data_IF_894300386804
#
_entry.id   IF_894300386804
#
_cell.length_a   1.000
_cell.length_b   1.000
_cell.length_c   1.000
_cell.angle_alpha   90.00
_cell.angle_beta   90.00
_cell.angle_gamma   90.00
#
_symmetry.space_group_name_H-M   'P 1'
#
loop_
_entity.id
_entity.type
_entity.pdbx_description
1 polymer ?
#
# COMPACT_ATOMS: atom_id res chain seq x y z
N UNK A 1 23.75 26.95 -13.19
CA UNK A 1 24.02 26.16 -12.43
C UNK A 1 22.58 25.91 -11.55
N UNK A 2 22.30 26.89 -10.59
CA UNK A 2 21.20 26.91 -9.77
C UNK A 2 19.53 26.41 -10.07
N UNK A 3 19.49 27.04 -11.58
CA UNK A 3 18.21 26.45 -11.98
C UNK A 3 17.87 25.13 -12.24
N UNK A 4 18.85 24.16 -12.18
CA UNK A 4 18.93 22.62 -12.25
C UNK A 4 18.97 21.60 -10.81
N UNK A 5 19.67 22.39 -9.87
CA UNK A 5 19.72 22.01 -8.38
C UNK A 5 18.28 22.17 -8.12
N UNK A 6 17.43 23.21 -8.38
CA UNK A 6 16.24 23.69 -7.74
C UNK A 6 15.45 22.49 -8.72
N UNK A 7 15.30 22.39 -10.02
CA UNK A 7 14.57 20.92 -10.23
C UNK A 7 14.53 19.55 -9.77
N UNK A 8 16.06 19.43 -9.78
CA UNK A 8 16.51 17.95 -8.90
C UNK A 8 15.50 18.10 -7.72
N UNK A 9 15.47 19.02 -6.70
CA UNK A 9 15.36 19.15 -5.40
C UNK A 9 13.28 18.95 -5.78
N UNK A 10 12.96 19.59 -6.46
CA UNK A 10 11.41 19.24 -6.61
C UNK A 10 11.00 18.03 -7.48
N UNK A 11 11.83 17.38 -8.34
CA UNK A 11 11.57 15.74 -8.95
C UNK A 11 12.01 14.94 -8.08
N UNK A 12 12.68 15.41 -6.57
CA UNK A 12 13.05 14.43 -5.73
C UNK A 12 11.51 14.48 -4.29
N UNK A 13 11.47 15.60 -4.03
CA UNK A 13 10.24 16.13 -3.54
C UNK A 13 8.78 15.22 -4.25
N UNK A 14 8.99 15.16 -5.58
CA UNK A 14 7.59 14.84 -5.83
C UNK A 14 7.44 13.22 -6.12
N UNK A 15 8.75 12.65 -6.31
CA UNK A 15 8.69 11.38 -5.75
C UNK A 15 8.71 10.90 -4.63
N UNK A 16 8.59 11.54 -3.28
CA UNK A 16 8.82 10.88 -2.38
C UNK A 16 7.10 11.40 -1.84
N UNK A 17 6.41 12.02 -2.42
CA UNK A 17 4.88 12.40 -2.10
C UNK A 17 4.38 11.36 -2.90
N UNK A 18 4.69 11.33 -4.41
CA UNK A 18 4.38 10.11 -4.96
C UNK A 18 4.10 8.85 -4.49
N UNK A 19 5.29 8.43 -4.06
CA UNK A 19 5.61 7.36 -3.10
C UNK A 19 4.75 6.79 -1.54
N UNK A 20 4.59 8.15 -1.07
CA UNK A 20 3.80 8.15 0.30
C UNK A 20 2.08 8.24 -0.12
N UNK A 21 1.74 8.52 -1.30
CA UNK A 21 0.34 8.66 -1.93
C UNK A 21 0.23 7.42 -2.00
N UNK A 22 0.75 6.93 -2.79
CA UNK A 22 0.42 5.59 -3.68
C UNK A 22 0.42 3.99 -2.14
N UNK A 23 1.68 4.62 -1.18
CA UNK A 23 1.38 3.40 0.03
C UNK A 23 0.14 3.81 0.54
N UNK A 24 -0.29 5.01 1.08
CA UNK A 24 -1.53 5.23 1.79
C UNK A 24 -2.23 5.18 1.06
N UNK A 25 -3.14 5.33 -0.07
CA UNK A 25 -4.04 4.63 -0.60
C UNK A 25 -3.87 2.96 -1.01
N UNK A 26 -3.00 2.35 -1.32
CA UNK A 26 -2.94 1.07 -1.42
C UNK A 26 -3.66 0.26 -0.31
N UNK A 27 -3.19 0.88 1.23
CA UNK A 27 -3.43 0.51 2.79
C UNK A 27 -4.90 0.82 2.62
N UNK A 28 -5.90 1.88 2.43
CA UNK A 28 -6.89 2.21 2.72
C UNK A 28 -7.56 1.49 1.15
N UNK A 29 -7.06 0.88 0.18
CA UNK A 29 -7.69 0.26 -0.95
C UNK A 29 -7.88 -1.39 -0.30
N UNK A 30 -6.91 -1.81 0.45
CA UNK A 30 -6.15 -3.24 1.23
C UNK A 30 -7.81 -3.49 2.91
N UNK A 31 -7.91 -2.23 3.14
CA UNK A 31 -9.11 -1.82 4.13
C UNK A 31 -10.21 -2.33 3.94
N UNK A 32 -10.81 -1.59 2.40
CA UNK A 32 -12.10 -1.07 1.87
C UNK A 32 -12.19 -2.80 1.06
N UNK A 33 -11.36 -3.70 0.79
CA UNK A 33 -10.89 -5.00 0.30
C UNK A 33 -11.59 -5.84 1.30
N UNK A 34 -11.19 -5.99 2.84
CA UNK A 34 -11.50 -6.71 3.70
C UNK A 34 -12.70 -6.20 4.53
N UNK A 35 -13.11 -5.11 4.57
CA UNK A 35 -14.45 -4.35 5.00
C UNK A 35 -15.62 -5.31 3.49
N UNK A 36 -15.45 -5.34 2.44
CA UNK A 36 -16.08 -5.81 1.63
C UNK A 36 -15.94 -7.47 1.59
N UNK A 37 -15.39 -8.13 1.85
CA UNK A 37 -15.22 -9.49 2.05
C UNK A 37 -15.39 -9.76 3.30
N UNK A 38 -15.75 -9.52 4.38
CA UNK A 38 -16.37 -9.80 6.02
C UNK A 38 -18.19 -9.32 5.56
N UNK A 39 -18.45 -8.55 4.56
CA UNK A 39 -19.72 -8.56 4.58
C UNK A 39 -20.63 -9.76 3.55
N UNK A 40 -19.38 -11.05 3.19
CA UNK A 40 -20.13 -11.63 2.32
C UNK A 40 -19.61 -13.30 2.80
N UNK A 41 -18.60 -13.00 3.70
CA UNK A 41 -18.13 -14.19 4.42
C UNK A 41 -17.75 -14.07 5.81
N UNK A 42 -18.13 -15.34 6.43
CA UNK A 42 -17.72 -15.02 8.17
C UNK A 42 -16.13 -14.31 8.46
N UNK A 43 -16.14 -13.54 9.44
CA UNK A 43 -15.07 -13.23 9.41
C UNK A 43 -13.29 -14.14 10.09
N UNK A 44 -13.93 -14.72 10.38
CA UNK A 44 -13.15 -16.43 10.52
C UNK A 44 -12.78 -16.99 9.39
N UNK A 45 -12.74 -16.71 8.08
CA UNK A 45 -12.64 -17.47 6.68
C UNK A 45 -11.78 -15.87 6.15
N UNK A 46 -12.40 -14.68 6.63
CA UNK A 46 -11.72 -13.82 6.14
C UNK A 46 -10.14 -13.73 6.53
N UNK A 47 -9.95 -14.01 7.80
CA UNK A 47 -8.74 -14.03 8.35
C UNK A 47 -7.90 -15.06 8.47
N UNK A 48 -8.20 -16.60 8.08
CA UNK A 48 -7.65 -17.46 7.69
C UNK A 48 -7.01 -17.25 6.41
N UNK A 49 -7.67 -16.44 5.29
CA UNK A 49 -7.36 -16.16 4.14
C UNK A 49 -5.71 -15.41 4.41
N UNK A 50 -6.09 -13.87 4.99
CA UNK A 50 -5.11 -13.03 5.15
C UNK A 50 -4.01 -13.73 5.89
N UNK A 51 -4.17 -14.59 6.89
CA UNK A 51 -2.75 -15.27 7.56
C UNK A 51 -2.49 -15.83 5.98
N UNK A 52 -2.71 -16.82 5.64
CA UNK A 52 -1.94 -17.54 4.30
C UNK A 52 -1.98 -16.50 3.27
N UNK A 53 -2.27 -15.69 2.99
CA UNK A 53 -2.06 -14.57 2.13
C UNK A 53 -0.36 -13.62 3.07
N UNK A 54 -0.87 -13.55 4.45
CA UNK A 54 0.96 -13.05 5.14
C UNK A 54 1.98 -13.97 4.99
N UNK A 55 1.50 -15.41 5.35
CA UNK A 55 2.48 -16.60 5.14
C UNK A 55 3.64 -16.64 3.89
N UNK A 56 2.63 -16.14 2.86
CA UNK A 56 3.58 -16.06 1.36
C UNK A 56 3.91 -15.16 1.11
N UNK A 57 3.81 -14.07 1.87
CA UNK A 57 4.29 -12.51 1.54
C UNK A 57 6.01 -12.60 2.49
N UNK A 58 5.62 -13.33 3.77
CA UNK A 58 6.81 -13.46 4.09
C UNK A 58 7.80 -14.59 3.67
N UNK A 59 7.43 -15.11 2.71
CA UNK A 59 8.79 -16.12 1.85
C UNK A 59 8.88 -15.19 0.66
N UNK A 60 8.53 -13.87 0.62
CA UNK A 60 9.14 -12.91 -0.84
C UNK A 60 9.67 -12.51 -0.04
N UNK A 61 10.15 -12.10 1.70
CA UNK A 61 11.43 -11.00 1.85
C UNK A 61 12.51 -11.57 1.80
#
# INVERSE_FOLDING_TARGET
MARSARKQNLDAIAQQEQADYLRRTSMTFLECAIHLCVTHMPTKEVVRVLETHACILRDYE
#
